data_IF_341166869912
#
_entry.id   IF_341166869912
#
_cell.length_a   1.000
_cell.length_b   1.000
_cell.length_c   1.000
_cell.angle_alpha   90.00
_cell.angle_beta   90.00
_cell.angle_gamma   90.00
#
_symmetry.space_group_name_H-M   'P 1'
#
loop_
_entity.id
_entity.type
_entity.pdbx_description
1 polymer ?
#
# COMPACT_ATOMS: atom_id res chain seq x y z
N UNK A 1 0.71 -2.83 8.93
CA UNK A 1 0.72 -2.56 7.67
C UNK A 1 -0.79 -2.21 7.50
N UNK A 2 -1.85 -1.03 6.89
CA UNK A 2 -2.92 -0.80 7.16
C UNK A 2 -3.42 -0.81 5.42
N UNK A 3 -4.49 -0.94 5.85
CA UNK A 3 -5.75 -0.76 4.40
C UNK A 3 -6.81 0.22 4.58
N UNK A 4 -6.88 1.24 4.05
CA UNK A 4 -8.22 1.53 3.51
C UNK A 4 -9.46 1.15 2.27
N UNK A 5 -8.84 0.03 1.41
CA UNK A 5 -9.60 -0.50 0.28
C UNK A 5 -8.84 -2.19 0.05
N UNK A 6 -8.96 -2.55 1.28
CA UNK A 6 -8.85 -4.27 1.66
C UNK A 6 -10.13 -4.48 0.56
N UNK A 7 -9.71 -5.45 -0.30
CA UNK A 7 -10.71 -5.80 -1.41
C UNK A 7 -11.14 -7.41 -0.67
N UNK A 8 -11.78 -7.90 -0.44
CA UNK A 8 -12.67 -9.22 -0.03
C UNK A 8 -13.81 -9.81 -1.00
N UNK A 9 -13.86 -10.98 -1.58
CA UNK A 9 -15.13 -11.19 -1.98
C UNK A 9 -15.63 -12.80 -1.69
N UNK A 10 -17.20 -13.16 -1.76
CA UNK A 10 -17.80 -13.71 -0.91
C UNK A 10 -18.72 -14.48 -1.82
N UNK A 11 -18.96 -15.38 -2.14
CA UNK A 11 -20.16 -15.70 -2.60
C UNK A 11 -21.65 -16.01 -1.63
N UNK A 12 -22.98 -15.27 -2.20
CA UNK A 12 -24.22 -15.46 -1.70
C UNK A 12 -24.93 -15.50 -2.84
N UNK A 13 -25.98 -16.04 -2.43
CA UNK A 13 -27.49 -16.02 -3.09
C UNK A 13 -28.32 -14.61 -2.95
N UNK A 14 -27.69 -13.64 -2.12
CA UNK A 14 -28.19 -12.34 -2.14
C UNK A 14 -27.61 -11.60 -2.36
N UNK A 15 -28.30 -10.22 -3.27
CA UNK A 15 -26.99 -9.10 -3.57
C UNK A 15 -26.32 -8.27 -2.72
N UNK A 16 -25.40 -7.67 -3.11
CA UNK A 16 -24.11 -7.00 -1.64
C UNK A 16 -25.57 -6.03 -1.25
N UNK A 17 -26.36 -5.43 -1.61
CA UNK A 17 -27.06 -4.43 -1.24
C UNK A 17 -27.96 -4.52 -0.48
N UNK A 18 -28.69 -5.59 -0.11
CA UNK A 18 -29.18 -6.50 0.22
C UNK A 18 -28.23 -7.09 2.12
N UNK A 19 -27.06 -7.17 1.72
CA UNK A 19 -26.20 -8.26 2.86
C UNK A 19 -25.25 -6.88 3.41
N UNK A 20 -24.91 -6.32 2.97
CA UNK A 20 -23.99 -5.07 3.40
C UNK A 20 -24.52 -4.86 4.38
N UNK A 21 -25.65 -4.23 4.72
CA UNK A 21 -26.24 -4.03 6.14
C UNK A 21 -26.19 -4.69 7.48
N UNK A 22 -26.30 -5.76 6.89
CA UNK A 22 -26.23 -7.15 8.23
C UNK A 22 -24.68 -7.39 8.58
N UNK A 23 -23.64 -7.14 7.41
CA UNK A 23 -22.68 -7.75 7.47
C UNK A 23 -21.78 -6.50 8.56
N UNK A 24 -21.61 -5.04 8.33
CA UNK A 24 -21.56 -4.17 8.77
C UNK A 24 -21.97 -4.58 10.16
N UNK A 25 -23.12 -4.57 10.69
CA UNK A 25 -23.46 -4.31 12.32
C UNK A 25 -22.69 -5.85 12.87
N UNK A 26 -22.46 -7.04 12.11
CA UNK A 26 -21.55 -8.29 12.46
C UNK A 26 -20.22 -7.44 12.91
N UNK A 27 -19.58 -6.58 12.31
CA UNK A 27 -18.45 -6.02 12.21
C UNK A 27 -18.27 -4.76 13.47
N UNK A 28 -19.36 -4.26 14.05
CA UNK A 28 -19.31 -3.40 14.54
C UNK A 28 -18.39 -3.12 16.03
N UNK A 29 -18.33 -4.68 16.55
CA UNK A 29 -16.72 -4.92 17.85
C UNK A 29 -15.47 -4.93 17.51
N UNK A 30 -15.32 -4.91 16.10
CA UNK A 30 -13.93 -4.81 15.31
C UNK A 30 -13.43 -3.52 14.88
N UNK A 31 -12.18 -3.29 14.90
CA UNK A 31 -11.79 -1.96 14.14
C UNK A 31 -11.71 -2.20 12.71
N UNK A 32 -12.50 -2.54 11.57
CA UNK A 32 -12.52 -3.12 10.53
C UNK A 32 -14.06 -2.81 9.62
N UNK A 33 -14.32 -1.75 8.87
CA UNK A 33 -14.74 -0.90 8.02
C UNK A 33 -15.21 -1.64 7.44
N UNK A 34 -16.96 -1.08 6.69
CA UNK A 34 -17.41 -1.86 5.34
C UNK A 34 -17.20 -0.34 4.30
N UNK A 35 -16.51 -0.29 3.41
CA UNK A 35 -16.36 1.20 2.72
C UNK A 35 -16.99 1.45 1.46
N UNK A 36 -17.47 0.15 1.19
CA UNK A 36 -18.11 -0.20 -0.35
C UNK A 36 -18.54 -1.43 -0.66
N UNK A 37 -19.62 -1.17 -1.41
CA UNK A 37 -19.67 -3.18 -1.85
C UNK A 37 -19.99 -2.86 -3.74
N UNK A 38 -20.35 -3.72 -4.22
CA UNK A 38 -20.33 -4.52 -5.60
C UNK A 38 -20.44 -5.85 -5.43
N UNK A 39 -22.14 -6.05 -6.64
CA UNK A 39 -21.69 -7.66 -7.21
C UNK A 39 -20.88 -7.67 -8.33
N UNK A 40 -20.54 -8.89 -8.31
CA UNK A 40 -19.24 -9.15 -9.18
C UNK A 40 -19.66 -10.72 -9.72
N UNK A 41 -19.34 -11.07 -11.02
CA UNK A 41 -19.28 -12.50 -11.93
C UNK A 41 -18.64 -13.42 -10.96
N UNK A 42 -18.99 -14.92 -10.96
CA UNK A 42 -18.39 -15.82 -10.27
C UNK A 42 -16.76 -16.23 -10.79
N UNK A 43 -16.29 -15.24 -11.47
CA UNK A 43 -15.32 -15.45 -12.40
C UNK A 43 -14.47 -14.88 -11.82
N UNK A 44 -14.65 -13.53 -11.30
CA UNK A 44 -13.74 -12.48 -11.05
C UNK A 44 -12.84 -12.82 -9.84
N UNK A 45 -12.05 -12.28 -10.11
CA UNK A 45 -10.51 -12.41 -9.30
C UNK A 45 -10.28 -11.14 -8.81
N UNK A 46 -10.67 -11.41 -7.58
CA UNK A 46 -9.84 -9.69 -6.58
C UNK A 46 -8.17 -9.75 -6.96
N UNK A 47 -7.49 -10.81 -6.75
CA UNK A 47 -6.32 -10.32 -6.90
C UNK A 47 -5.42 -9.82 -8.59
N UNK A 48 -6.06 -9.90 -9.53
CA UNK A 48 -6.04 -9.52 -10.89
C UNK A 48 -6.81 -7.65 -11.17
N UNK A 49 -5.94 -7.14 -10.62
CA UNK A 49 -6.30 -5.76 -10.05
C UNK A 49 -5.46 -4.90 -11.26
N UNK A 50 -5.90 -3.79 -12.09
CA UNK A 50 -5.15 -3.32 -12.71
C UNK A 50 -4.45 -2.29 -12.61
N UNK A 51 -4.32 -1.62 -11.06
CA UNK A 51 -3.61 -0.93 -10.47
C UNK A 51 -4.07 -0.85 -9.15
N UNK A 52 -2.64 -1.06 -7.92
CA UNK A 52 -2.82 -0.87 -6.66
C UNK A 52 -2.13 0.60 -6.36
N UNK A 53 -2.57 1.42 -5.48
CA UNK A 53 -2.04 2.61 -4.84
C UNK A 53 -1.41 2.10 -3.07
N UNK A 54 -0.23 2.18 -3.13
CA UNK A 54 0.12 2.46 -1.33
C UNK A 54 0.68 3.70 -1.18
N UNK A 55 0.89 4.41 -0.15
CA UNK A 55 0.96 5.09 0.47
C UNK A 55 2.17 4.65 1.49
N UNK A 56 3.20 5.68 2.21
CA UNK A 56 3.70 5.45 2.76
C UNK A 56 4.44 6.96 3.44
N UNK A 57 4.43 6.66 4.88
CA UNK A 57 4.27 8.18 5.24
C UNK A 57 6.13 8.36 6.45
N UNK A 58 6.86 9.04 5.73
CA UNK A 58 8.07 9.04 5.97
C UNK A 58 8.40 10.24 7.22
N UNK A 59 8.71 10.20 8.19
CA UNK A 59 8.85 11.29 9.60
C UNK A 59 10.09 11.75 9.29
N UNK A 60 10.26 12.95 9.65
CA UNK A 60 11.44 13.89 9.35
C UNK A 60 12.57 13.48 8.21
N UNK A 61 12.20 13.35 7.70
CA UNK A 61 13.01 13.01 6.37
C UNK A 61 13.66 14.50 5.73
N UNK A 62 15.07 14.43 6.08
CA UNK A 62 15.43 16.05 6.17
C UNK A 62 16.28 16.03 4.22
N UNK A 63 16.44 14.93 3.75
CA UNK A 63 16.77 15.23 2.37
C UNK A 63 15.84 14.75 1.21
N UNK A 64 14.83 15.12 1.56
CA UNK A 64 13.26 14.92 0.47
C UNK A 64 13.81 15.14 -1.00
N UNK A 65 14.45 15.65 -1.44
CA UNK A 65 15.20 15.85 -3.28
C UNK A 65 15.85 14.53 -2.98
N UNK A 66 16.86 14.21 -2.36
CA UNK A 66 17.53 12.54 -2.62
C UNK A 66 17.12 11.96 -2.23
N UNK A 67 15.94 11.54 -1.52
CA UNK A 67 14.71 10.61 -1.83
C UNK A 67 14.18 10.88 -2.50
N UNK A 68 13.68 11.62 -3.03
CA UNK A 68 12.72 11.70 -4.69
C UNK A 68 13.69 11.20 -5.72
N UNK A 69 14.74 11.45 -5.88
CA UNK A 69 15.85 10.71 -6.82
C UNK A 69 16.18 9.48 -6.66
N UNK A 70 16.68 9.23 -5.20
CA UNK A 70 16.54 7.83 -5.13
C UNK A 70 15.21 6.98 -5.25
N UNK A 71 13.74 7.31 -5.04
CA UNK A 71 12.65 6.30 -4.92
C UNK A 71 12.51 6.14 -6.82
N UNK A 72 12.75 7.39 -6.87
CA UNK A 72 12.03 7.40 -8.78
C UNK A 72 12.76 6.01 -9.71
N UNK A 73 13.77 6.16 -9.29
CA UNK A 73 14.89 4.77 -10.32
C UNK A 73 13.60 3.37 -10.14
N UNK A 74 13.05 3.21 -9.04
CA UNK A 74 11.52 2.42 -9.46
C UNK A 74 10.95 2.02 -10.44
N UNK A 75 10.18 3.66 -11.01
CA UNK A 75 9.63 3.43 -11.90
C UNK A 75 10.09 2.85 -13.01
N UNK A 76 8.94 2.48 -13.32
CA UNK A 76 8.99 1.15 -14.96
C UNK A 76 9.44 -0.23 -14.50
N UNK A 77 9.37 -1.08 -15.53
CA UNK A 77 9.53 -1.97 -15.25
C UNK A 77 10.98 -2.79 -14.91
N UNK A 78 11.03 -3.72 -13.76
CA UNK A 78 12.58 -3.87 -13.24
C UNK A 78 12.29 -5.37 -12.54
N UNK A 79 13.02 -6.11 -12.40
CA UNK A 79 13.16 -7.64 -11.44
C UNK A 79 13.27 -6.88 -10.06
N UNK A 80 12.64 -6.98 -9.31
CA UNK A 80 12.35 -6.14 -7.79
C UNK A 80 13.02 -7.64 -7.34
N UNK A 81 13.68 -8.46 -7.00
CA UNK A 81 14.17 -10.21 -6.20
C UNK A 81 14.88 -9.21 -5.40
N UNK A 82 15.55 -8.31 -5.24
CA UNK A 82 16.58 -7.66 -4.09
C UNK A 82 15.97 -6.95 -3.50
N UNK A 83 14.47 -6.87 -3.83
CA UNK A 83 13.42 -5.58 -2.84
C UNK A 83 12.60 -6.18 -2.50
N UNK A 84 12.57 -7.80 -2.39
CA UNK A 84 11.71 -8.09 -2.01
C UNK A 84 11.65 -9.74 -1.25
N UNK A 85 10.88 -10.13 -0.14
CA UNK A 85 10.97 -11.33 0.56
C UNK A 85 11.09 -12.61 -0.24
N UNK A 86 11.76 -13.73 -0.83
CA UNK A 86 11.58 -14.31 -1.84
C UNK A 86 11.89 -15.64 -0.57
N UNK A 87 10.33 -16.66 -0.86
CA UNK A 87 10.62 -17.92 0.02
C UNK A 87 11.67 -19.26 -1.07
N UNK A 88 12.45 -19.73 -0.36
CA UNK A 88 13.37 -20.50 -1.36
C UNK A 88 12.34 -21.59 -2.36
N UNK A 89 11.24 -21.85 -2.26
CA UNK A 89 10.49 -22.82 -2.40
C UNK A 89 9.85 -22.05 -3.89
N UNK A 90 9.80 -21.02 -3.76
CA UNK A 90 8.87 -20.28 -4.97
C UNK A 90 9.62 -20.00 -5.89
N UNK A 91 9.32 -20.70 -7.24
CA UNK A 91 9.40 -20.28 -8.79
C UNK A 91 9.15 -19.12 -8.43
N UNK A 92 9.10 -17.91 -8.46
CA UNK A 92 7.79 -16.45 -8.65
C UNK A 92 8.57 -15.74 -9.67
N UNK A 93 8.00 -15.48 -10.42
CA UNK A 93 8.51 -14.43 -11.40
C UNK A 93 8.38 -12.70 -10.32
N UNK A 94 10.03 -12.81 -10.44
CA UNK A 94 10.07 -11.24 -9.65
C UNK A 94 10.08 -9.96 -10.21
N UNK A 95 9.50 -9.95 -11.50
CA UNK A 95 9.54 -8.76 -12.53
C UNK A 95 8.23 -8.10 -12.42
N UNK A 96 8.58 -7.07 -12.03
CA UNK A 96 7.13 -5.69 -11.62
C UNK A 96 7.24 -4.78 -12.59
N UNK A 97 6.17 -3.97 -12.68
CA UNK A 97 5.82 -2.42 -13.05
C UNK A 97 5.46 -1.63 -12.05
N UNK A 98 6.32 -0.75 -11.78
CA UNK A 98 5.69 0.30 -11.25
C UNK A 98 5.63 1.48 -11.99
N UNK A 99 3.91 1.81 -11.78
CA UNK A 99 3.40 2.85 -12.75
C UNK A 99 4.23 4.48 -12.68
N UNK A 100 3.76 4.62 -11.53
CA UNK A 100 4.04 5.76 -10.85
C UNK A 100 4.53 5.91 -9.43
N UNK A 101 5.58 7.08 -9.08
CA UNK A 101 5.61 7.69 -7.62
C UNK A 101 5.74 9.05 -7.81
N UNK A 102 4.62 9.06 -6.91
CA UNK A 102 4.11 10.79 -6.51
C UNK A 102 4.76 11.04 -5.00
N UNK A 103 5.35 11.92 -4.53
CA UNK A 103 5.92 12.37 -3.66
C UNK A 103 4.93 13.57 -3.18
N UNK A 104 4.49 13.94 -2.12
CA UNK A 104 3.80 14.76 -1.51
C UNK A 104 4.45 15.13 -0.06
N UNK A 105 5.19 16.35 0.40
CA UNK A 105 5.08 16.95 1.49
C UNK A 105 3.92 17.85 1.95
N UNK A 106 4.18 17.80 3.44
CA UNK A 106 3.09 18.14 4.40
C UNK A 106 3.87 18.60 5.20
N UNK A 107 4.35 19.62 5.71
CA UNK A 107 5.43 20.13 6.90
C UNK A 107 6.15 18.93 6.97
N UNK A 108 6.35 17.97 7.85
CA UNK A 108 7.25 17.19 8.68
C UNK A 108 7.31 16.01 8.36
N UNK A 109 6.60 15.79 7.40
CA UNK A 109 5.77 14.57 6.65
C UNK A 109 5.98 14.23 5.44
N UNK A 110 6.64 13.24 4.38
CA UNK A 110 6.79 12.91 3.52
C UNK A 110 5.85 11.84 3.43
N UNK A 111 4.93 11.89 2.28
CA UNK A 111 3.82 11.10 1.72
C UNK A 111 4.73 10.63 0.22
N UNK A 112 4.89 9.30 0.28
CA UNK A 112 5.76 8.60 -0.95
C UNK A 112 4.00 7.53 -1.26
N UNK A 113 3.90 8.22 -2.54
CA UNK A 113 2.73 7.37 -3.22
C UNK A 113 2.93 6.22 -4.16
N UNK A 114 3.09 5.18 -4.24
CA UNK A 114 3.44 4.40 -5.40
C UNK A 114 2.05 3.32 -5.81
N UNK A 115 2.23 3.72 -7.10
CA UNK A 115 1.22 2.83 -7.74
C UNK A 115 1.87 1.73 -9.11
N UNK A 116 1.16 0.72 -8.80
CA UNK A 116 1.87 -0.41 -10.10
C UNK A 116 0.41 -1.54 -10.12
N UNK A 117 0.65 -2.20 -10.69
CA UNK A 117 -0.14 -3.57 -11.17
C UNK A 117 -0.27 -4.53 -9.88
N UNK A 118 1.10 -4.79 -9.57
CA UNK A 118 1.41 -6.37 -8.65
C UNK A 118 2.40 -5.52 -7.91
N UNK A 119 2.57 -6.66 -6.45
CA UNK A 119 3.85 -5.83 -5.89
C UNK A 119 4.27 -7.20 -5.02
N UNK A 120 5.86 -7.45 -5.22
CA UNK A 120 5.81 -8.80 -4.28
C UNK A 120 5.81 -8.18 -3.10
N UNK A 121 6.20 -10.10 -2.04
CA UNK A 121 6.17 -9.30 -0.80
C UNK A 121 7.16 -8.69 0.17
N UNK A 122 6.85 -7.50 0.60
CA UNK A 122 7.78 -6.71 1.23
C UNK A 122 8.40 -5.93 -0.08
N UNK A 123 7.81 -6.23 -1.10
CA UNK A 123 8.43 -4.69 -2.43
C UNK A 123 8.49 -3.21 -1.81
N UNK A 124 7.21 -2.97 -1.64
CA UNK A 124 7.45 -1.59 -1.58
C UNK A 124 7.94 -1.03 0.01
N UNK A 125 8.17 -1.85 0.83
CA UNK A 125 8.88 -1.63 2.23
C UNK A 125 10.29 -1.47 1.90
N UNK A 126 10.70 -2.13 1.22
CA UNK A 126 12.20 -2.47 1.12
C UNK A 126 12.62 -1.24 0.18
N UNK A 127 11.96 -0.96 -1.45
CA UNK A 127 12.21 0.04 -1.84
C UNK A 127 11.96 1.26 -0.93
N UNK A 128 11.66 1.44 -0.10
CA UNK A 128 11.02 3.00 0.41
C UNK A 128 12.69 2.85 1.26
N UNK A 129 12.77 1.86 2.18
CA UNK A 129 14.33 1.63 2.84
C UNK A 129 15.43 1.54 1.87
N UNK A 130 15.57 1.38 0.43
CA UNK A 130 16.75 1.45 -0.36
C UNK A 130 16.85 3.31 0.05
N UNK A 131 15.61 3.72 -0.42
CA UNK A 131 15.64 5.17 -0.87
C UNK A 131 15.98 6.29 0.34
N UNK A 132 15.32 5.72 1.60
CA UNK A 132 16.51 5.95 2.62
C UNK A 132 17.63 6.09 3.77
N UNK A 133 18.08 4.66 3.12
CA UNK A 133 19.48 4.54 3.22
C UNK A 133 20.12 5.56 2.26
N UNK A 134 19.72 5.66 1.10
CA UNK A 134 20.63 6.62 0.32
C UNK A 134 20.53 7.91 1.11
N UNK A 135 19.14 8.62 1.21
CA UNK A 135 19.53 9.93 2.39
C UNK A 135 19.77 9.70 3.57
N UNK A 136 20.21 9.02 4.06
CA UNK A 136 20.76 8.56 5.84
C UNK A 136 22.34 8.41 5.07
N UNK A 137 22.80 7.98 4.21
CA UNK A 137 24.40 8.07 3.35
C UNK A 137 24.76 6.84 3.83
N UNK A 138 23.87 5.08 4.47
CA UNK A 138 24.06 4.66 4.31
C UNK A 138 24.93 3.54 3.27
N UNK A 139 24.13 4.00 1.95
CA UNK A 139 24.09 3.55 0.93
C UNK A 139 23.90 4.74 -0.33
N UNK A 140 24.67 4.08 -1.50
CA UNK A 140 25.08 5.28 -2.90
C UNK A 140 23.96 4.77 -3.74
N UNK A 141 23.09 6.35 -4.33
CA UNK A 141 22.03 5.82 -5.38
C UNK A 141 22.82 5.08 -6.52
N UNK A 142 23.54 4.58 -6.77
CA UNK A 142 23.85 3.45 -7.83
C UNK A 142 23.82 2.10 -7.22
N UNK A 143 23.96 2.52 -5.41
CA UNK A 143 23.96 0.80 -5.25
C UNK A 143 22.21 0.48 -5.42
N UNK A 144 21.20 1.30 -5.44
CA UNK A 144 19.87 0.65 -6.14
C UNK A 144 19.82 -0.05 -7.54
N UNK A 145 20.31 1.10 -8.65
CA UNK A 145 20.63 0.74 -9.77
C UNK A 145 21.22 -0.56 -9.81
N UNK A 146 22.47 -1.05 -9.54
CA UNK A 146 23.19 -2.00 -9.12
C UNK A 146 22.13 -3.83 -8.96
N UNK A 147 21.46 -3.38 -8.11
CA UNK A 147 20.11 -3.83 -7.39
C UNK A 147 19.31 -4.11 -8.47
N UNK A 148 18.89 -3.17 -8.94
CA UNK A 148 17.66 -3.49 -9.74
C UNK A 148 18.61 -4.25 -11.25
N UNK A 149 19.79 -4.40 -10.83
CA UNK A 149 20.53 -4.99 -12.40
C UNK A 149 20.97 -6.11 -11.95
N UNK A 150 20.33 -7.17 -10.73
CA UNK A 150 20.97 -8.75 -10.14
C UNK A 150 22.10 -8.65 -9.11
N UNK A 151 22.72 -7.37 -8.81
CA UNK A 151 23.69 -7.38 -7.60
C UNK A 151 23.19 -7.60 -6.48
N UNK A 152 23.49 -8.51 -5.94
CA UNK A 152 23.29 -8.56 -4.36
C UNK A 152 23.41 -7.32 -2.82
N UNK A 153 22.68 -6.30 -3.22
CA UNK A 153 22.87 -5.39 -2.23
C UNK A 153 21.66 -5.45 -1.04
N UNK A 154 22.30 -5.75 0.34
CA UNK A 154 21.30 -5.36 0.96
C UNK A 154 20.68 -3.91 1.71
N UNK A 155 19.45 -3.38 1.49
CA UNK A 155 18.94 -2.33 2.20
C UNK A 155 18.01 -2.73 3.13
N UNK A 156 17.73 -1.58 4.52
CA UNK A 156 17.06 -1.84 5.35
C UNK A 156 15.74 -1.47 4.57
N UNK A 157 14.47 -2.31 6.08
CA UNK A 157 13.26 -2.89 5.59
C UNK A 157 12.13 -1.71 6.34
N UNK A 158 11.64 -0.60 5.20
CA UNK A 158 10.99 0.32 6.34
C UNK A 158 9.97 -0.32 6.88
N UNK A 159 8.91 0.56 8.15
CA UNK A 159 8.62 0.07 9.10
C UNK A 159 7.16 -0.51 8.20
N UNK A 160 6.49 -1.47 8.86
CA UNK A 160 5.14 -1.85 8.58
C UNK A 160 3.90 -0.99 8.81
N UNK A 161 3.83 -0.13 9.97
CA UNK A 161 3.28 0.72 10.40
C UNK A 161 2.39 1.82 9.87
N UNK A 162 3.83 2.37 8.82
CA UNK A 162 3.81 3.91 7.84
C UNK A 162 3.24 3.32 6.73
N UNK A 163 2.67 1.68 6.33
CA UNK A 163 2.38 1.73 4.84
C UNK A 163 1.22 1.33 4.63
N UNK A 164 0.25 2.25 4.39
CA UNK A 164 -1.04 1.86 4.04
C UNK A 164 -1.37 1.44 2.54
N UNK A 165 -2.40 0.36 1.94
CA UNK A 165 -2.93 -0.10 0.87
C UNK A 165 -4.04 0.88 0.53
N UNK A 166 -3.59 2.01 -0.36
CA UNK A 166 -4.40 3.07 -0.14
C UNK A 166 -6.09 3.06 -1.20
N UNK A 167 -5.20 2.21 -2.60
CA UNK A 167 -6.60 2.15 -3.85
C UNK A 167 -5.90 1.14 -3.94
N UNK A 168 -7.28 0.21 -4.79
CA UNK A 168 -7.26 -0.65 -5.90
C UNK A 168 -8.51 -0.49 -6.75
N UNK A 169 -8.03 -1.03 -8.02
CA UNK A 169 -8.79 -0.74 -9.28
C UNK A 169 -8.48 -1.64 -10.32
N UNK A 170 -9.75 -2.10 -10.79
CA UNK A 170 -10.58 -3.03 -11.41
C UNK A 170 -10.81 -2.56 -12.63
N UNK A 171 -10.86 -3.28 -13.73
CA UNK A 171 -11.47 -3.02 -14.91
C UNK A 171 -12.96 -3.10 -14.92
N UNK A 172 -13.59 -2.37 -15.18
CA UNK A 172 -15.37 -2.58 -15.33
C UNK A 172 -16.16 -2.36 -14.25
N UNK A 173 -15.57 -2.31 -13.29
CA UNK A 173 -16.19 -2.87 -11.78
C UNK A 173 -16.08 -1.34 -11.00
N UNK A 174 -17.27 -0.76 -10.32
CA UNK A 174 -17.60 0.72 -9.86
C UNK A 174 -18.03 -0.13 -8.33
N UNK A 175 -17.16 0.29 -7.15
CA UNK A 175 -17.65 -0.18 -5.85
C UNK A 175 -18.29 1.02 -5.72
N UNK A 176 -19.63 1.13 -5.19
CA UNK A 176 -20.99 1.26 -4.17
C UNK A 176 -20.41 2.01 -3.12
N UNK A 177 -20.13 3.12 -3.00
CA UNK A 177 -19.95 3.62 -1.39
C UNK A 177 -20.99 3.29 -0.39
N UNK A 178 -20.47 2.94 1.08
CA UNK A 178 -21.49 2.82 1.79
C UNK A 178 -21.88 4.34 2.26
N UNK A 179 -23.49 4.80 2.83
CA UNK A 179 -24.00 6.28 2.74
C UNK A 179 -23.36 6.40 4.30
N UNK A 180 -22.61 5.99 5.29
CA UNK A 180 -22.96 5.58 6.37
C UNK A 180 -22.09 6.44 6.99
N UNK A 181 -21.35 7.87 6.31
CA UNK A 181 -20.19 8.71 6.93
C UNK A 181 -20.30 9.22 8.77
N UNK A 182 -21.42 9.14 9.13
CA UNK A 182 -21.22 10.07 10.33
C UNK A 182 -20.79 8.77 11.38
N UNK A 183 -21.46 7.61 11.18
CA UNK A 183 -21.25 6.25 11.93
C UNK A 183 -19.66 5.90 11.86
N UNK A 184 -19.41 5.79 10.59
CA UNK A 184 -17.97 5.66 9.95
C UNK A 184 -16.52 6.76 10.82
N UNK A 185 -17.39 7.63 10.77
CA UNK A 185 -16.12 8.67 11.14
C UNK A 185 -15.92 8.87 13.05
N UNK A 186 -17.12 8.46 13.83
CA UNK A 186 -17.08 8.46 14.77
C UNK A 186 -16.95 7.31 15.38
N UNK A 187 -16.55 6.33 14.70
CA UNK A 187 -16.00 5.08 15.12
C UNK A 187 -14.39 5.32 14.46
N UNK A 188 -13.74 5.93 13.68
CA UNK A 188 -12.92 6.24 12.99
C UNK A 188 -12.16 7.56 14.22
N UNK A 189 -12.27 8.24 14.59
CA UNK A 189 -12.01 9.09 15.86
C UNK A 189 -11.76 8.12 17.04
N UNK A 190 -13.31 6.84 17.71
CA UNK A 190 -12.13 6.55 18.51
C UNK A 190 -11.47 5.46 18.50
N UNK A 191 -11.34 5.28 16.95
CA UNK A 191 -10.14 3.64 16.83
C UNK A 191 -8.63 4.92 16.79
N UNK A 192 -9.02 6.21 16.68
CA UNK A 192 -7.67 7.28 16.10
C UNK A 192 -7.32 7.59 17.63
N UNK A 193 -8.23 7.81 18.75
CA UNK A 193 -7.78 7.78 20.34
C UNK A 193 -7.47 7.11 20.55
N UNK A 194 -7.37 5.39 20.24
CA UNK A 194 -7.17 4.20 20.44
C UNK A 194 -5.14 4.60 19.85
N UNK A 195 -5.48 4.55 19.20
CA UNK A 195 -4.25 4.93 18.18
C UNK A 195 -3.45 6.44 18.81
N UNK A 196 -2.91 6.28 19.38
CA UNK A 196 -2.35 7.55 20.30
C UNK A 196 -1.05 8.04 19.11
N UNK A 197 -0.70 7.31 18.00
CA UNK A 197 0.64 7.67 17.60
C UNK A 197 0.23 8.37 16.50
N UNK A 198 -1.21 9.11 16.24
CA UNK A 198 -1.66 9.83 15.51
C UNK A 198 -1.84 11.53 15.81
N UNK A 199 -2.06 11.62 16.97
CA UNK A 199 -2.02 12.59 17.80
C UNK A 199 -0.89 13.64 17.79
N UNK A 200 0.39 12.92 17.98
CA UNK A 200 1.55 13.56 18.15
C UNK A 200 2.65 13.56 16.74
N UNK A 201 1.54 13.50 15.54
CA UNK A 201 1.73 13.88 14.17
C UNK A 201 1.85 14.96 13.45
N UNK A 202 0.40 15.42 14.00
CA UNK A 202 -0.51 17.18 13.29
C UNK A 202 -0.10 17.92 14.25
#
# INVERSE_FOLDING_TARGET
>A
MNATCNIITTTSNKKCKEYVGDFIEKLDAYPIWVTGFTDVELSFNPRIAIERKYKYYLFNEENKELFNKAIQLFVGKHDFKNFARILEKDSVDTRRKINSIDIISKGNILICEIKGISFLWHQVRKMIGAATDVTHGRREIIDIKKALNGEKIEFTMAKAEFLTLNNIEYENIVIEKVKNERNMRKKYELSRSDNFFWEELL
#
